data_IF_343682249638
#
_entry.id   IF_343682249638
#
_cell.length_a   1.000
_cell.length_b   1.000
_cell.length_c   1.000
_cell.angle_alpha   90.00
_cell.angle_beta   90.00
_cell.angle_gamma   90.00
#
_symmetry.space_group_name_H-M   'P 1'
#
loop_
_entity.id
_entity.type
_entity.pdbx_description
1 polymer ?
#
# COMPACT_ATOMS: atom_id res chain seq x y z
N UNK A 1 -25.07 -2.49 -6.62
CA UNK A 1 -24.50 -3.43 -6.73
C UNK A 1 -23.91 -4.03 -5.99
N UNK A 2 -24.84 -5.33 -5.44
CA UNK A 2 -24.51 -6.18 -4.05
C UNK A 2 -23.02 -6.84 -4.45
N UNK A 3 -22.02 -6.88 -3.99
CA UNK A 3 -20.77 -7.96 -4.41
C UNK A 3 -21.48 -9.21 -3.67
N UNK A 4 -21.34 -10.41 -4.44
CA UNK A 4 -21.58 -11.55 -3.78
C UNK A 4 -20.79 -11.70 -2.41
N UNK A 5 -20.86 -12.13 -1.18
CA UNK A 5 -19.88 -12.62 -0.13
C UNK A 5 -19.29 -13.44 -0.79
N UNK A 6 -17.35 -13.38 -0.97
CA UNK A 6 -16.89 -14.54 -1.14
C UNK A 6 -16.85 -15.07 0.00
N UNK A 7 -17.02 -16.11 0.42
CA UNK A 7 -16.88 -16.83 1.58
C UNK A 7 -15.72 -17.60 1.48
N UNK A 8 -14.90 -17.27 2.67
CA UNK A 8 -13.50 -17.49 2.56
C UNK A 8 -13.15 -18.95 2.68
N UNK A 9 -14.68 -19.49 2.74
CA UNK A 9 -14.58 -21.03 2.94
C UNK A 9 -14.87 -22.19 2.10
N UNK A 10 -14.99 -21.63 1.43
CA UNK A 10 -15.33 -22.45 -0.59
C UNK A 10 -14.63 -22.34 -1.35
N UNK A 11 -13.44 -22.36 -1.47
CA UNK A 11 -12.75 -22.53 -2.51
C UNK A 11 -12.51 -24.23 -2.74
N UNK A 12 -13.34 -24.70 -2.85
CA UNK A 12 -13.47 -26.46 -3.70
C UNK A 12 -12.07 -27.00 -4.34
N UNK A 13 -10.92 -25.94 -3.78
CA UNK A 13 -9.34 -26.04 -4.70
C UNK A 13 -8.69 -26.95 -3.59
N UNK A 14 -8.17 -28.00 -4.42
CA UNK A 14 -7.03 -28.95 -3.80
C UNK A 14 -6.16 -28.29 -2.92
N UNK A 15 -5.52 -28.92 -2.08
CA UNK A 15 -4.63 -28.64 -1.05
C UNK A 15 -3.42 -29.01 -2.18
N UNK A 16 -2.28 -27.89 -1.61
CA UNK A 16 -1.13 -27.91 -2.51
C UNK A 16 -1.16 -27.92 -4.04
N UNK A 17 -2.23 -26.76 -4.31
CA UNK A 17 -2.70 -27.68 -6.00
C UNK A 17 -1.87 -26.00 -7.13
N UNK A 18 -1.42 -25.02 -6.42
CA UNK A 18 -0.46 -23.57 -7.13
C UNK A 18 0.75 -23.45 -6.36
N UNK A 19 1.74 -23.39 -7.27
CA UNK A 19 3.19 -22.66 -7.11
C UNK A 19 3.07 -21.12 -6.47
N UNK A 20 2.04 -21.08 -7.31
CA UNK A 20 1.77 -19.39 -6.81
C UNK A 20 0.58 -18.24 -6.99
N UNK A 21 0.42 -17.71 -5.82
CA UNK A 21 -0.97 -17.07 -5.36
C UNK A 21 -0.72 -15.58 -5.71
N UNK A 22 -1.30 -14.53 -6.32
CA UNK A 22 -1.56 -13.24 -6.32
C UNK A 22 -2.56 -12.73 -6.13
N UNK A 23 -2.76 -11.86 -4.77
CA UNK A 23 -3.83 -11.20 -3.95
C UNK A 23 -3.12 -10.02 -3.76
N UNK A 24 -3.59 -9.12 -4.80
CA UNK A 24 -3.57 -7.69 -5.19
C UNK A 24 -4.73 -6.94 -4.50
N UNK A 25 -4.93 -6.04 -3.70
CA UNK A 25 -5.55 -5.15 -2.82
C UNK A 25 -6.12 -5.77 -2.13
N UNK A 26 -6.13 -7.24 -1.49
CA UNK A 26 -6.38 -7.89 -0.43
C UNK A 26 -7.20 -7.09 0.72
N UNK A 27 -6.44 -6.15 1.43
CA UNK A 27 -6.56 -5.60 2.81
C UNK A 27 -8.00 -4.86 2.38
N UNK A 28 -8.47 -4.29 1.19
CA UNK A 28 -9.81 -3.05 1.44
C UNK A 28 -11.21 -4.39 1.31
N UNK A 29 -10.60 -5.71 0.82
CA UNK A 29 -11.59 -6.38 0.18
C UNK A 29 -12.81 -7.85 1.34
N UNK A 30 -11.56 -7.73 2.46
CA UNK A 30 -12.37 -8.39 3.48
C UNK A 30 -12.17 -7.31 5.07
N UNK A 31 -13.12 -7.88 5.78
CA UNK A 31 -12.98 -7.39 7.20
C UNK A 31 -12.25 -8.08 7.87
N UNK A 32 -11.08 -7.28 8.66
CA UNK A 32 -9.92 -7.65 9.71
C UNK A 32 -10.15 -9.02 10.16
N UNK A 33 -11.05 -9.91 10.70
CA UNK A 33 -11.20 -10.79 11.11
C UNK A 33 -10.78 -11.88 10.46
N UNK A 34 -11.73 -11.64 9.28
CA UNK A 34 -11.49 -12.38 7.97
C UNK A 34 -9.97 -13.32 6.99
N UNK A 35 -9.22 -12.32 7.32
CA UNK A 35 -7.54 -11.89 6.77
C UNK A 35 -6.99 -13.01 7.72
N UNK A 36 -6.96 -13.23 8.35
CA UNK A 36 -6.06 -14.49 8.89
C UNK A 36 -7.00 -15.69 8.47
N UNK A 37 -7.95 -16.18 8.53
CA UNK A 37 -8.37 -17.31 7.53
C UNK A 37 -8.10 -17.11 5.95
N UNK A 38 -7.95 -16.63 5.53
CA UNK A 38 -7.93 -15.88 4.06
C UNK A 38 -6.20 -16.61 3.58
N UNK A 39 -5.34 -16.12 4.62
CA UNK A 39 -3.92 -16.37 4.95
C UNK A 39 -3.60 -18.17 4.79
N UNK A 40 -4.70 -18.42 5.86
CA UNK A 40 -4.09 -19.94 6.23
C UNK A 40 -4.96 -20.93 4.94
N UNK A 41 -6.18 -20.30 4.30
CA UNK A 41 -6.49 -20.87 3.29
C UNK A 41 -5.17 -21.03 2.38
N UNK A 42 -5.13 -19.97 1.90
CA UNK A 42 -4.36 -19.59 0.89
C UNK A 42 -2.56 -20.23 1.15
N UNK A 43 -2.41 -20.61 2.85
CA UNK A 43 -0.75 -21.70 2.79
C UNK A 43 -1.70 -23.01 2.39
N UNK A 44 -2.75 -23.63 2.73
CA UNK A 44 -3.51 -24.80 2.29
C UNK A 44 -3.38 -25.22 1.10
N UNK A 45 -3.83 -24.40 -0.01
CA UNK A 45 -3.78 -24.41 -1.49
C UNK A 45 -2.38 -24.02 -1.93
N UNK A 46 -1.46 -23.56 -1.61
CA UNK A 46 -0.11 -23.36 -1.90
C UNK A 46 0.71 -24.74 -2.17
N UNK A 47 1.48 -25.08 -2.94
CA UNK A 47 1.88 -25.82 -3.00
C UNK A 47 4.03 -26.17 -1.84
N UNK A 48 4.20 -26.76 -1.08
CA UNK A 48 5.34 -26.72 -0.57
C UNK A 48 6.19 -26.08 -1.37
N UNK A 49 7.40 -24.70 -0.69
CA UNK A 49 7.81 -23.54 -1.52
C UNK A 49 7.26 -21.98 -2.80
N UNK A 50 6.21 -22.93 -2.48
CA UNK A 50 5.06 -22.03 -3.05
C UNK A 50 4.62 -20.22 -2.42
N UNK A 51 5.23 -18.96 -3.43
CA UNK A 51 4.80 -18.19 -2.86
C UNK A 51 3.12 -17.27 -3.31
N UNK A 52 3.11 -16.66 -2.21
CA UNK A 52 1.65 -15.53 -2.37
C UNK A 52 2.37 -14.38 -2.58
N UNK A 53 1.81 -13.34 -3.76
CA UNK A 53 2.42 -11.96 -3.42
C UNK A 53 1.41 -11.40 -3.53
N UNK A 54 1.62 -10.71 -2.63
CA UNK A 54 0.37 -9.22 -2.69
C UNK A 54 1.32 -7.85 -2.33
N UNK A 55 0.61 -7.18 -2.52
CA UNK A 55 1.01 -5.40 -2.30
C UNK A 55 0.49 -5.11 -1.29
N UNK A 56 0.93 -4.15 -0.31
CA UNK A 56 -0.16 -3.60 0.83
C UNK A 56 0.14 -1.95 0.98
N UNK A 57 -0.89 -1.29 1.18
CA UNK A 57 -0.86 0.16 1.58
C UNK A 57 -1.36 0.38 2.55
N UNK A 58 -0.84 1.35 3.28
CA UNK A 58 -2.10 2.17 4.40
C UNK A 58 -2.19 2.83 3.91
N UNK A 59 -4.14 3.12 4.72
CA UNK A 59 -4.80 3.95 4.38
C UNK A 59 -4.18 5.48 4.32
N UNK A 60 -3.19 5.46 5.82
CA UNK A 60 -2.82 6.20 6.35
C UNK A 60 -1.13 6.78 5.81
N UNK A 61 -0.68 8.02 5.74
CA UNK A 61 0.92 8.68 5.35
C UNK A 61 1.71 8.19 6.65
N UNK A 62 2.95 8.28 6.12
CA UNK A 62 3.87 8.30 7.34
C UNK A 62 3.17 9.18 8.66
N UNK A 63 3.36 8.85 9.86
CA UNK A 63 2.95 9.29 10.68
C UNK A 63 3.56 10.64 11.20
N UNK A 64 5.09 10.62 10.76
CA UNK A 64 6.12 11.32 10.64
C UNK A 64 5.92 13.09 9.75
N UNK A 65 5.15 12.41 8.33
CA UNK A 65 4.86 13.64 7.54
C UNK A 65 3.68 14.34 7.19
N UNK A 66 2.95 13.01 8.03
CA UNK A 66 1.24 13.47 7.60
C UNK A 66 1.09 15.15 8.85
N UNK A 67 0.08 16.01 8.14
CA UNK A 67 0.09 17.32 9.09
C UNK A 67 -1.60 17.02 9.14
N UNK A 68 -1.68 18.35 10.09
CA UNK A 68 -3.56 17.82 10.86
C UNK A 68 -4.52 17.90 9.54
N UNK A 69 -4.15 18.89 8.55
CA UNK A 69 -5.46 18.98 7.86
C UNK A 69 -5.39 17.74 7.13
N UNK A 70 -4.63 17.12 6.42
CA UNK A 70 -5.12 16.26 5.90
C UNK A 70 -5.43 14.77 6.39
N UNK A 71 -5.08 15.07 7.61
CA UNK A 71 -5.02 13.71 8.91
C UNK A 71 -6.90 14.01 9.54
N UNK A 72 -6.95 15.13 9.65
CA UNK A 72 -8.24 15.78 9.71
C UNK A 72 -9.56 14.99 8.62
N UNK A 73 -9.00 15.24 7.31
CA UNK A 73 -9.90 14.78 5.90
C UNK A 73 -9.87 13.06 6.05
N UNK A 74 -8.70 12.52 6.18
CA UNK A 74 -8.54 11.16 6.42
C UNK A 74 -9.36 10.56 7.44
N UNK A 75 -9.44 10.99 8.65
CA UNK A 75 -9.99 10.76 9.59
C UNK A 75 -11.64 11.02 9.63
N UNK A 76 -12.04 11.81 9.46
CA UNK A 76 -13.21 12.10 9.06
C UNK A 76 -13.86 10.93 7.82
N UNK A 77 -13.31 11.10 6.28
CA UNK A 77 -13.77 10.53 5.69
C UNK A 77 -13.10 9.39 4.65
N UNK A 78 -12.45 8.60 5.38
CA UNK A 78 -12.25 7.08 5.25
C UNK A 78 -11.86 6.66 6.35
N UNK A 79 -11.22 6.78 7.25
CA UNK A 79 -10.98 6.04 8.55
C UNK A 79 -12.40 5.65 9.13
N UNK A 80 -13.45 6.61 9.22
CA UNK A 80 -14.73 6.08 10.15
C UNK A 80 -15.36 5.49 9.42
N UNK A 81 -15.44 5.03 8.00
CA UNK A 81 -15.98 4.77 7.36
C UNK A 81 -15.51 2.64 7.06
N UNK A 82 -13.93 2.67 7.25
CA UNK A 82 -13.40 1.66 7.04
C UNK A 82 -13.47 0.97 8.88
N UNK A 83 -13.60 1.62 9.70
CA UNK A 83 -14.02 1.14 11.19
C UNK A 83 -15.53 0.46 11.26
N UNK A 84 -16.09 1.28 10.64
CA UNK A 84 -17.86 1.08 10.46
C UNK A 84 -17.62 -0.28 9.54
N UNK A 85 -17.28 -0.86 8.74
CA UNK A 85 -16.96 -1.98 8.13
C UNK A 85 -15.92 -2.93 8.96
N UNK A 86 -15.51 -2.63 9.80
CA UNK A 86 -14.18 -3.88 10.30
C UNK A 86 -13.20 -3.82 9.80
N UNK A 87 -12.83 -3.02 8.43
CA UNK A 87 -11.47 -3.38 7.95
C UNK A 87 -10.61 -2.71 8.53
N UNK A 88 -9.17 -3.56 8.03
CA UNK A 88 -8.00 -2.81 8.63
C UNK A 88 -7.17 -1.94 8.08
N UNK A 89 -6.72 -0.78 9.23
CA UNK A 89 -6.63 0.40 9.10
C UNK A 89 -4.93 0.62 9.39
N UNK A 90 -4.11 -0.72 9.67
CA UNK A 90 -2.94 -0.50 9.99
C UNK A 90 -2.23 -1.82 9.07
N UNK A 91 -2.36 -2.29 8.03
CA UNK A 91 -2.25 -3.53 7.36
C UNK A 91 -0.40 -3.88 7.08
N UNK A 92 0.19 -2.56 6.80
CA UNK A 92 1.86 -3.37 7.13
C UNK A 92 2.27 -3.42 8.55
N UNK A 93 1.52 -3.15 9.64
CA UNK A 93 2.04 -3.79 10.62
C UNK A 93 1.42 -4.73 11.10
N UNK A 94 0.03 -5.04 10.67
CA UNK A 94 -0.65 -6.27 10.85
C UNK A 94 -0.69 -7.84 10.04
N UNK A 95 0.03 -7.61 9.02
CA UNK A 95 0.62 -8.41 7.88
C UNK A 95 1.42 -9.16 8.21
N UNK A 96 2.57 -8.72 8.67
CA UNK A 96 3.89 -9.47 8.95
C UNK A 96 3.36 -10.27 10.22
N UNK A 97 2.44 -10.14 11.01
CA UNK A 97 2.66 -11.25 12.05
C UNK A 97 1.42 -12.35 11.53
N UNK A 98 0.23 -11.90 10.77
CA UNK A 98 -0.52 -12.91 10.28
C UNK A 98 0.01 -13.55 8.94
N UNK A 99 1.34 -13.20 8.11
CA UNK A 99 1.65 -14.39 7.42
C UNK A 99 2.92 -15.33 8.17
N UNK A 100 3.32 -14.78 9.55
CA UNK A 100 3.78 -15.27 10.39
C UNK A 100 2.68 -16.51 11.27
N UNK A 101 1.78 -15.85 11.12
CA UNK A 101 0.71 -16.93 12.01
C UNK A 101 0.36 -18.19 11.05
N UNK A 102 0.08 -17.66 9.64
CA UNK A 102 -0.17 -18.70 8.87
C UNK A 102 1.05 -19.16 8.19
N UNK A 103 2.06 -18.93 8.47
CA UNK A 103 3.00 -20.56 7.96
C UNK A 103 3.80 -19.67 6.83
N UNK A 104 3.52 -18.67 6.16
CA UNK A 104 3.47 -17.78 5.10
C UNK A 104 5.05 -16.98 5.01
N UNK A 105 6.03 -17.21 6.05
CA UNK A 105 7.33 -16.27 6.12
C UNK A 105 8.83 -17.61 6.37
N UNK A 106 8.62 -18.54 5.28
CA UNK A 106 9.79 -19.26 5.24
C UNK A 106 10.97 -18.52 4.62
N UNK A 107 11.37 -19.35 4.47
CA UNK A 107 13.22 -18.75 4.10
C UNK A 107 12.98 -18.72 2.59
N UNK A 108 12.97 -17.46 1.95
CA UNK A 108 13.44 -17.28 0.83
C UNK A 108 11.44 -15.86 1.02
N UNK A 109 10.60 -15.85 1.96
CA UNK A 109 10.30 -14.44 1.82
C UNK A 109 10.54 -13.33 2.00
N UNK A 110 10.26 -12.58 0.76
CA UNK A 110 10.63 -10.94 0.94
C UNK A 110 9.98 -9.82 0.71
N UNK A 111 9.98 -9.39 1.49
CA UNK A 111 9.53 -7.63 1.85
C UNK A 111 9.95 -6.42 1.55
N UNK A 112 9.73 -6.17 0.60
CA UNK A 112 10.27 -4.55 0.23
C UNK A 112 9.42 -3.15 0.21
N UNK A 113 9.82 -2.38 0.88
CA UNK A 113 9.23 -1.22 0.93
C UNK A 113 9.83 -0.25 0.51
N UNK A 114 9.02 0.63 -0.27
CA UNK A 114 9.00 1.59 -1.12
C UNK A 114 7.70 2.50 -0.59
N UNK A 115 8.43 3.93 -0.96
CA UNK A 115 7.52 5.42 -0.49
C UNK A 115 7.32 5.90 -1.87
N UNK A 116 5.72 6.55 -1.63
CA UNK A 116 5.83 7.72 -3.02
C UNK A 116 5.14 8.82 -1.92
N UNK A 117 5.73 10.33 -2.63
CA UNK A 117 5.33 11.31 -2.34
C UNK A 117 3.47 11.90 -2.59
N UNK A 118 2.98 12.48 -1.64
CA UNK A 118 1.89 12.62 -1.85
C UNK A 118 1.56 13.72 -2.59
N UNK A 119 2.40 14.64 -2.85
CA UNK A 119 2.09 15.25 -3.90
C UNK A 119 3.84 15.91 -4.48
N UNK A 120 3.75 16.02 -5.82
CA UNK A 120 5.61 16.55 -6.45
C UNK A 120 5.07 18.03 -6.21
N UNK A 121 6.30 19.11 -6.06
CA UNK A 121 5.75 20.23 -6.31
C UNK A 121 5.86 20.16 -8.00
N UNK A 122 5.15 21.19 -8.78
CA UNK A 122 5.66 21.84 -10.17
C UNK A 122 6.88 22.36 -9.82
N UNK A 123 7.77 21.81 -10.72
CA UNK A 123 8.84 22.69 -10.57
C UNK A 123 8.39 23.86 -11.82
N UNK A 124 8.13 25.11 -11.48
CA UNK A 124 7.82 25.80 -12.70
C UNK A 124 9.66 26.05 -13.52
N UNK A 125 9.45 25.39 -15.30
CA UNK A 125 10.20 25.65 -15.76
C UNK A 125 9.73 27.00 -16.63
N UNK A 126 10.37 28.10 -15.61
CA UNK A 126 10.70 29.27 -15.91
C UNK A 126 11.23 29.93 -15.00
N UNK A 127 12.87 29.52 -15.39
CA UNK A 127 14.24 30.51 -15.23
C UNK A 127 15.50 29.98 -15.11
N UNK A 128 15.79 29.51 -16.40
CA UNK A 128 16.91 28.70 -16.45
C UNK A 128 18.02 29.98 -17.41
N UNK A 129 17.93 31.54 -16.89
CA UNK A 129 19.26 31.66 -17.07
C UNK A 129 20.05 32.29 -15.76
N UNK A 130 21.18 31.72 -16.11
CA UNK A 130 22.68 31.64 -14.87
C UNK A 130 23.29 30.96 -14.56
N UNK A 131 24.63 30.40 -15.27
CA UNK A 131 25.51 30.78 -15.05
C UNK A 131 26.08 28.89 -14.06
N UNK A 132 26.78 28.43 -14.59
CA UNK A 132 27.62 27.10 -13.97
C UNK A 132 28.47 27.36 -13.11
N UNK A 133 28.42 26.81 -12.46
CA UNK A 133 29.48 26.37 -10.88
C UNK A 133 29.09 25.55 -10.97
N UNK A 134 29.62 24.00 -11.31
CA UNK A 134 29.99 22.89 -11.06
C UNK A 134 30.96 22.62 -9.82
N UNK A 135 30.27 22.29 -8.36
CA UNK A 135 30.67 21.92 -7.22
C UNK A 135 30.19 20.14 -6.94
N UNK A 136 31.81 19.88 -7.34
CA UNK A 136 30.74 18.10 -6.95
C UNK A 136 31.14 17.77 -5.80
N UNK A 137 29.92 16.94 -5.49
CA UNK A 137 29.83 16.46 -3.97
C UNK A 137 28.64 15.08 -4.45
N UNK A 138 29.47 14.17 -4.08
CA UNK A 138 29.58 12.77 -3.14
C UNK A 138 28.09 11.77 -4.25
N UNK A 139 28.58 11.10 -4.63
CA UNK A 139 27.51 10.03 -5.05
C UNK A 139 26.39 9.39 -4.73
N UNK A 140 25.01 10.22 -4.12
CA UNK A 140 23.93 9.38 -3.69
C UNK A 140 23.05 9.30 -4.95
N UNK A 141 22.34 7.90 -5.27
CA UNK A 141 21.86 8.15 -7.15
C UNK A 141 20.49 8.86 -6.51
N UNK A 142 20.84 10.10 -7.08
CA UNK A 142 19.32 10.91 -7.44
C UNK A 142 18.15 10.27 -8.17
N UNK A 143 17.49 9.67 -7.71
CA UNK A 143 16.73 9.27 -8.93
C UNK A 143 15.63 10.80 -9.58
N UNK A 144 15.56 10.34 -10.70
CA UNK A 144 15.33 11.02 -11.50
C UNK A 144 13.81 11.82 -11.57
N UNK A 145 14.00 13.10 -11.77
CA UNK A 145 12.78 13.70 -11.12
C UNK A 145 11.29 13.27 -11.15
N UNK A 146 11.23 12.51 -13.17
CA UNK A 146 10.31 11.69 -13.86
C UNK A 146 9.88 10.27 -13.33
N UNK A 147 10.99 10.07 -12.90
CA UNK A 147 10.53 8.58 -11.76
C UNK A 147 9.58 8.86 -10.53
N UNK A 148 9.94 10.08 -9.81
CA UNK A 148 9.79 10.62 -8.34
C UNK A 148 7.79 10.75 -9.19
N UNK A 149 7.67 11.64 -10.02
CA UNK A 149 6.45 11.89 -10.35
C UNK A 149 5.64 10.53 -10.95
N UNK A 150 6.27 9.60 -11.72
CA UNK A 150 4.95 8.59 -12.01
C UNK A 150 5.32 7.84 -10.75
N UNK A 151 5.96 7.48 -10.10
CA UNK A 151 5.85 6.80 -8.46
C UNK A 151 4.78 7.52 -7.95
N UNK A 152 4.37 8.67 -7.98
CA UNK A 152 3.49 9.89 -6.80
C UNK A 152 2.22 9.14 -7.16
N UNK A 153 2.23 9.20 -9.33
CA UNK A 153 0.85 9.13 -9.66
C UNK A 153 0.50 8.12 -10.02
N UNK A 154 1.28 6.85 -9.80
CA UNK A 154 1.18 5.58 -9.70
C UNK A 154 0.66 5.17 -8.19
N UNK A 155 1.46 5.56 -7.45
CA UNK A 155 1.10 5.65 -5.89
C UNK A 155 0.09 5.80 -5.59
N UNK A 156 -0.82 7.23 -5.66
CA UNK A 156 -2.21 7.58 -5.64
C UNK A 156 -3.24 6.52 -5.94
N UNK A 157 -2.86 6.40 -7.65
CA UNK A 157 -4.16 5.45 -8.22
C UNK A 157 -3.86 4.38 -7.29
N UNK A 158 -3.28 3.65 -7.30
CA UNK A 158 -3.08 2.41 -5.99
C UNK A 158 -3.85 2.87 -4.99
N UNK A 159 -3.71 3.58 -4.30
CA UNK A 159 -4.14 4.38 -2.98
C UNK A 159 -5.45 4.31 -3.18
N UNK A 160 -6.14 4.68 -4.23
CA UNK A 160 -7.35 5.36 -4.60
C UNK A 160 -8.32 3.67 -5.24
N UNK A 161 -7.48 3.18 -5.80
CA UNK A 161 -8.50 1.72 -6.01
C UNK A 161 -8.90 0.85 -4.88
N UNK A 162 -7.57 1.34 -4.27
CA UNK A 162 -7.75 0.70 -2.86
C UNK A 162 -8.74 0.90 -1.60
N UNK A 163 -8.50 2.23 -1.19
CA UNK A 163 -9.33 3.20 -0.32
C UNK A 163 -10.63 3.51 -1.07
N UNK A 164 -10.15 4.16 -2.05
CA UNK A 164 -11.21 5.30 -2.25
C UNK A 164 -12.97 4.49 -2.47
N UNK A 165 -13.01 3.23 -2.28
CA UNK A 165 -14.77 2.79 -2.36
C UNK A 165 -15.08 2.62 -1.05
N UNK A 166 -14.37 3.15 0.04
CA UNK A 166 -14.71 3.60 1.37
C UNK A 166 -14.33 5.34 1.53
N UNK A 167 -13.81 6.38 0.75
CA UNK A 167 -14.05 7.68 1.14
C UNK A 167 -15.22 7.99 0.47
N UNK A 168 -15.99 8.87 1.78
CA UNK A 168 -17.20 9.46 1.98
C UNK A 168 -17.68 10.86 1.19
N UNK A 169 -16.08 11.83 0.49
CA UNK A 169 -15.68 12.88 0.55
C UNK A 169 -16.21 13.23 -1.07
N UNK A 170 -16.96 14.07 -1.59
CA UNK A 170 -17.00 14.59 -3.18
C UNK A 170 -15.63 14.83 -3.82
N UNK A 171 -15.07 15.06 -2.79
CA UNK A 171 -13.26 15.83 -3.19
C UNK A 171 -12.17 15.20 -2.30
N UNK A 172 -11.29 14.55 -3.49
CA UNK A 172 -10.01 14.19 -3.03
C UNK A 172 -9.24 14.74 -2.19
N UNK A 173 -8.54 14.31 -1.05
CA UNK A 173 -7.82 15.27 -0.36
C UNK A 173 -6.47 15.81 -1.44
N UNK A 174 -6.23 15.78 -2.83
CA UNK A 174 -5.20 16.23 -3.55
C UNK A 174 -6.09 16.85 -4.24
N UNK A 175 -6.99 16.83 -4.40
CA UNK A 175 -7.95 18.30 -5.04
C UNK A 175 -8.08 19.72 -3.58
N UNK A 176 -7.55 19.15 -2.67
CA UNK A 176 -8.45 20.33 -1.85
C UNK A 176 -7.04 21.33 -1.67
N UNK A 177 -6.80 22.01 -1.77
CA UNK A 177 -5.73 23.17 -1.99
C UNK A 177 -4.93 23.27 -0.81
N UNK A 178 -5.75 23.59 0.64
CA UNK A 178 -5.37 23.55 1.89
C UNK A 178 -4.33 22.46 2.27
N UNK A 179 -4.72 21.18 1.84
CA UNK A 179 -4.20 19.72 1.88
C UNK A 179 -2.95 19.47 0.72
N UNK A 180 -2.93 20.44 -0.39
CA UNK A 180 -2.06 20.22 -1.00
C UNK A 180 -0.47 20.74 -0.56
N UNK A 181 -1.13 22.24 -0.33
CA UNK A 181 -0.23 23.32 0.87
C UNK A 181 0.70 22.91 1.48
N UNK A 182 0.07 21.82 2.43
CA UNK A 182 0.25 21.02 3.75
C UNK A 182 1.40 20.00 3.47
N UNK A 183 0.87 19.52 1.98
CA UNK A 183 1.50 17.99 1.80
C UNK A 183 2.69 18.27 0.94
N UNK A 184 3.14 19.24 0.50
CA UNK A 184 4.22 20.07 -0.30
C UNK A 184 4.77 20.51 1.02
N UNK A 185 4.82 20.95 1.53
CA UNK A 185 5.40 21.96 2.56
C UNK A 185 6.00 20.77 3.96
N UNK A 186 5.31 19.35 3.90
CA UNK A 186 5.95 18.98 4.99
C UNK A 186 6.93 17.44 4.01
N UNK A 187 6.25 17.45 2.63
CA UNK A 187 7.32 16.49 1.99
C UNK A 187 6.30 15.05 2.30
N UNK A 188 5.15 15.02 2.72
CA UNK A 188 3.93 14.22 2.88
C UNK A 188 4.51 13.07 2.36
N UNK A 189 4.91 11.82 2.33
CA UNK A 189 4.63 10.75 1.81
C UNK A 189 3.71 9.04 2.41
N UNK A 190 3.55 8.52 1.77
CA UNK A 190 2.89 6.84 1.98
C UNK A 190 4.02 6.01 1.53
N UNK A 191 4.08 4.76 2.40
CA UNK A 191 4.55 3.65 2.13
C UNK A 191 3.76 2.35 1.91
N UNK A 192 4.32 2.18 0.63
CA UNK A 192 3.40 0.33 0.53
C UNK A 192 4.90 -0.71 0.28
N UNK A 193 4.28 -1.79 0.10
CA UNK A 193 5.31 -3.00 0.60
C UNK A 193 4.69 -3.98 -0.37
N UNK A 194 5.75 -4.30 -1.33
CA UNK A 194 5.56 -5.55 -2.20
C UNK A 194 5.99 -6.60 -1.41
N UNK A 195 4.99 -7.33 -0.83
CA UNK A 195 5.23 -9.43 -0.48
C UNK A 195 5.15 -9.86 -1.19
N UNK A 196 6.32 -10.95 -1.41
CA UNK A 196 6.50 -12.06 -1.31
C UNK A 196 6.68 -12.94 -0.61
N UNK A 197 5.75 -13.81 0.28
CA UNK A 197 5.61 -14.48 0.90
C UNK A 197 5.93 -16.49 1.06
N UNK A 198 6.39 -16.82 1.61
CA UNK A 198 6.91 -18.98 0.68
C UNK A 198 6.44 -19.13 1.96
N UNK A 199 5.68 -20.53 1.47
CA UNK A 199 5.28 -21.49 2.07
C UNK A 199 6.75 -22.14 2.23
N UNK A 200 7.03 -23.23 3.75
CA UNK A 200 8.16 -23.92 3.54
C UNK A 200 7.96 -25.20 2.70
N UNK A 201 9.26 -25.08 1.88
CA UNK A 201 9.51 -26.76 1.29
C UNK A 201 9.62 -27.86 2.11
N UNK A 202 8.78 -28.86 1.94
CA UNK A 202 9.34 -30.29 2.45
C UNK A 202 10.82 -30.28 2.33
N UNK A 203 11.39 -30.56 3.12
CA UNK A 203 13.08 -30.85 3.18
C UNK A 203 12.87 -32.62 2.40
#
# INVERSE_FOLDING_TARGET
MTCPAISASAVGVATEAFSAVSCLPIVSILPSSDLPRLLQNTFRVLAPGGFLNMVIVDPLPSPASAGPKLRQWLDENLIFNLEQQFRCTNPSRNFPVWLQEAGLRAKGSVITTTRFQAIIPQSHAGDSSGDGRSSGGSGGDSEPATMRELRAVVGRMLWREIWGPFVGADKWWWEVPKIIDECVGRETYWEYSVIAACKESEA
#
